data_IF_994192225235
#
_entry.id   IF_994192225235
#
_cell.length_a   1.000
_cell.length_b   1.000
_cell.length_c   1.000
_cell.angle_alpha   90.00
_cell.angle_beta   90.00
_cell.angle_gamma   90.00
#
_symmetry.space_group_name_H-M   'P 1'
#
loop_
_entity.id
_entity.type
_entity.pdbx_description
1 polymer ?
#
# COMPACT_ATOMS: atom_id res chain seq x y z
N UNK A 1 9.93 8.13 -3.86
CA UNK A 1 10.70 7.00 -4.33
C UNK A 1 11.61 6.07 -3.66
N UNK A 2 11.11 4.81 -3.79
CA UNK A 2 12.37 3.82 -3.16
C UNK A 2 13.34 3.97 -4.12
N UNK A 3 14.96 3.84 -3.04
CA UNK A 3 15.76 3.13 -3.88
C UNK A 3 16.47 2.02 -4.22
N UNK A 4 15.52 0.79 -3.66
CA UNK A 4 15.49 -0.13 -4.43
C UNK A 4 14.94 -0.56 -5.86
N UNK A 5 15.10 -1.86 -6.59
CA UNK A 5 14.53 -2.13 -7.44
C UNK A 5 13.18 -2.28 -7.33
N UNK A 6 12.42 -1.94 -7.91
CA UNK A 6 10.86 -2.04 -7.60
C UNK A 6 10.25 -2.95 -9.40
N UNK A 7 9.42 -3.81 -9.58
CA UNK A 7 8.78 -3.87 -10.74
C UNK A 7 7.60 -3.12 -10.86
N UNK A 8 7.99 -2.21 -12.37
CA UNK A 8 6.80 -1.13 -12.69
C UNK A 8 5.45 -2.06 -12.55
N UNK A 9 4.77 -0.62 -11.93
CA UNK A 9 3.11 -1.48 -11.96
C UNK A 9 2.67 -2.23 -13.26
N UNK A 10 2.67 -1.27 -14.22
CA UNK A 10 2.10 -1.15 -15.54
C UNK A 10 2.94 -2.78 -16.20
N UNK A 11 3.93 -3.34 -15.67
CA UNK A 11 4.16 -4.74 -15.91
C UNK A 11 3.54 -5.69 -15.22
N UNK A 12 2.27 -5.31 -13.91
CA UNK A 12 1.86 -6.62 -13.17
C UNK A 12 0.43 -6.70 -13.91
N UNK A 13 0.74 -7.26 -15.27
CA UNK A 13 -0.30 -7.77 -16.18
C UNK A 13 -0.86 -9.43 -16.17
N UNK A 14 -1.95 -9.69 -16.61
CA UNK A 14 -2.64 -11.02 -16.76
C UNK A 14 -1.11 -11.89 -17.17
N UNK A 15 -1.52 -13.11 -16.40
CA UNK A 15 0.13 -14.08 -16.55
C UNK A 15 1.26 -13.83 -15.76
N UNK A 16 1.51 -12.88 -14.92
CA UNK A 16 2.46 -12.25 -14.52
C UNK A 16 2.54 -13.06 -13.21
N UNK A 17 2.03 -13.91 -12.64
CA UNK A 17 1.80 -14.23 -11.49
C UNK A 17 1.58 -14.23 -10.28
N UNK A 18 1.57 -13.55 -9.11
CA UNK A 18 1.24 -13.56 -7.88
C UNK A 18 0.77 -11.97 -7.81
N UNK A 19 1.80 -10.84 -8.50
CA UNK A 19 1.88 -9.82 -8.34
C UNK A 19 0.60 -9.38 -9.48
N UNK A 20 -0.04 -10.19 -10.89
CA UNK A 20 -1.16 -9.72 -11.56
C UNK A 20 -1.91 -10.08 -10.46
N UNK A 21 -2.11 -11.07 -9.78
CA UNK A 21 -3.17 -10.89 -9.18
C UNK A 21 -3.64 -10.09 -7.97
N UNK A 22 -2.87 -9.55 -7.39
CA UNK A 22 -2.77 -8.54 -6.08
C UNK A 22 -2.83 -7.34 -6.58
N UNK A 23 -2.77 -6.81 -7.84
CA UNK A 23 -3.10 -5.77 -8.91
C UNK A 23 -4.40 -5.07 -8.68
N UNK A 24 -5.25 -5.76 -8.61
CA UNK A 24 -6.42 -5.85 -8.47
C UNK A 24 -6.92 -4.87 -7.26
N UNK A 25 -6.05 -5.50 -6.11
CA UNK A 25 -6.49 -5.31 -5.39
C UNK A 25 -5.70 -4.16 -4.27
N UNK A 26 -4.78 -3.55 -4.82
CA UNK A 26 -4.03 -2.46 -4.08
C UNK A 26 -3.93 -1.41 -5.19
N UNK A 27 -4.39 -1.44 -6.76
CA UNK A 27 -4.46 -0.12 -7.56
C UNK A 27 -4.92 0.71 -7.01
N UNK A 28 -4.74 1.96 -7.05
CA UNK A 28 -5.22 3.51 -7.03
C UNK A 28 -6.73 3.17 -8.12
N UNK A 29 -8.11 3.49 -7.71
CA UNK A 29 -9.15 3.12 -8.09
C UNK A 29 -9.42 5.18 -9.01
N UNK A 30 -8.62 6.20 -8.84
CA UNK A 30 -8.47 7.56 -9.40
C UNK A 30 -8.12 7.43 -10.08
N UNK A 31 -6.36 7.07 -9.70
CA UNK A 31 -5.42 7.19 -10.89
C UNK A 31 -4.70 6.05 -11.21
N UNK A 32 -5.22 5.05 -11.27
CA UNK A 32 -4.57 3.84 -11.72
C UNK A 32 -4.02 3.40 -11.90
N UNK A 33 -3.26 3.80 -10.64
CA UNK A 33 -2.01 3.31 -10.22
C UNK A 33 -1.57 2.57 -9.10
N UNK A 34 -0.38 1.81 -8.62
CA UNK A 34 -0.18 1.28 -7.63
C UNK A 34 0.85 2.12 -6.56
N UNK A 35 0.40 2.81 -5.54
CA UNK A 35 1.07 3.63 -4.72
C UNK A 35 2.55 3.07 -4.20
N UNK A 36 3.20 4.03 -4.17
CA UNK A 36 4.90 3.54 -4.47
C UNK A 36 5.12 2.44 -2.74
N UNK A 37 4.07 3.34 -1.89
CA UNK A 37 4.67 2.08 -0.36
C UNK A 37 3.88 0.71 -0.73
N UNK A 38 3.10 0.02 -2.13
CA UNK A 38 2.55 -0.70 -1.61
C UNK A 38 3.47 -1.55 -3.01
N UNK A 39 4.66 -0.41 -4.13
CA UNK A 39 4.79 -0.92 -5.44
C UNK A 39 6.23 -1.29 -4.99
N UNK A 40 6.72 -0.97 -3.32
CA UNK A 40 8.00 -1.38 -2.57
C UNK A 40 8.24 -2.80 -2.58
N UNK A 41 7.00 -3.75 -2.47
CA UNK A 41 6.75 -4.97 -1.95
C UNK A 41 6.46 -5.80 -3.45
N UNK A 42 6.88 -5.29 -4.60
CA UNK A 42 6.71 -5.98 -5.82
C UNK A 42 7.99 -7.22 -5.50
N UNK A 43 9.05 -7.21 -5.29
CA UNK A 43 10.02 -7.99 -4.95
C UNK A 43 9.48 -9.06 -4.31
N UNK A 44 8.47 -9.36 -3.31
CA UNK A 44 8.21 -9.97 -2.51
C UNK A 44 6.66 -9.87 -2.57
N UNK A 45 5.91 -10.52 -3.17
CA UNK A 45 4.33 -10.27 -3.31
C UNK A 45 3.86 -11.19 -1.98
N UNK A 46 4.54 -11.76 -1.34
CA UNK A 46 3.82 -12.48 0.24
C UNK A 46 4.02 -11.52 1.08
N UNK A 47 4.99 -10.56 0.44
CA UNK A 47 5.12 -9.50 1.71
C UNK A 47 4.37 -8.39 1.62
N UNK A 48 3.68 -7.76 -0.05
CA UNK A 48 2.67 -7.17 -0.51
C UNK A 48 1.64 -7.58 0.23
N UNK A 49 1.13 -8.85 0.08
CA UNK A 49 -0.37 -9.31 0.48
C UNK A 49 -0.11 -8.88 1.99
N UNK A 50 0.64 -8.82 2.66
CA UNK A 50 0.74 -9.45 4.53
C UNK A 50 0.58 -7.82 4.55
N UNK A 51 1.23 -6.77 3.93
CA UNK A 51 1.06 -5.31 4.30
C UNK A 51 -0.58 -5.11 3.77
N UNK A 52 -0.90 -5.03 2.97
CA UNK A 52 -2.25 -4.95 2.74
C UNK A 52 -2.91 -5.65 3.57
N UNK A 53 -3.44 -6.93 3.91
CA UNK A 53 -3.99 -7.19 5.11
C UNK A 53 -3.73 -6.52 6.28
N UNK A 54 -2.63 -6.21 6.71
CA UNK A 54 -2.61 -5.14 8.08
C UNK A 54 -3.27 -3.83 7.69
N UNK A 55 -2.56 -3.24 6.81
CA UNK A 55 -3.19 -2.24 6.36
C UNK A 55 -4.50 -1.65 6.31
N UNK A 56 -5.25 -2.72 5.17
CA UNK A 56 -6.49 -2.70 5.57
C UNK A 56 -7.33 -2.74 6.66
N UNK A 57 -6.91 -3.62 7.59
CA UNK A 57 -7.31 -4.01 9.09
C UNK A 57 -6.94 -2.77 10.25
N UNK A 58 -5.94 -2.15 10.03
CA UNK A 58 -5.78 -0.93 11.05
C UNK A 58 -6.38 0.43 10.89
N UNK A 59 -6.72 0.15 9.04
CA UNK A 59 -6.93 2.04 8.44
C UNK A 59 -8.61 1.34 8.48
N UNK A 60 -9.30 0.27 8.92
CA UNK A 60 -10.98 0.01 8.91
C UNK A 60 -11.07 0.93 9.97
N UNK A 61 -12.07 1.95 9.66
CA UNK A 61 -12.70 2.68 11.02
C UNK A 61 -13.74 1.72 11.88
N UNK A 62 -13.74 1.94 13.21
CA UNK A 62 -15.06 1.19 14.13
C UNK A 62 -15.34 2.32 14.53
N UNK A 63 -16.64 1.90 15.26
CA UNK A 63 -17.66 3.18 15.95
C UNK A 63 -17.10 4.24 17.08
N UNK A 64 -15.94 3.18 17.65
CA UNK A 64 -15.53 4.62 18.28
C UNK A 64 -14.13 5.39 17.62
N UNK A 65 -13.67 4.87 17.14
CA UNK A 65 -12.24 5.72 16.53
C UNK A 65 -12.67 5.59 14.62
N UNK A 66 -12.65 6.62 14.57
CA UNK A 66 -13.32 6.66 12.38
C UNK A 66 -12.52 6.19 12.00
N UNK A 67 -12.23 6.65 10.69
CA UNK A 67 -11.38 6.35 9.69
C UNK A 67 -10.60 7.54 9.34
N UNK A 68 -11.29 9.09 9.70
CA UNK A 68 -10.39 10.22 9.77
C UNK A 68 -9.44 9.83 11.14
N UNK A 69 -9.75 9.96 11.81
CA UNK A 69 -9.10 9.94 12.98
C UNK A 69 -7.75 9.19 13.17
N UNK A 70 -8.14 7.64 13.02
CA UNK A 70 -7.02 6.91 12.31
C UNK A 70 -5.78 8.04 10.92
N UNK A 71 -6.16 8.43 9.95
CA UNK A 71 -5.50 9.34 9.32
C UNK A 71 -4.89 10.39 10.39
N UNK A 72 -5.33 10.84 11.00
CA UNK A 72 -4.64 11.83 11.66
C UNK A 72 -3.84 11.72 12.85
N UNK A 73 -3.98 10.23 13.33
CA UNK A 73 -3.02 9.25 13.91
C UNK A 73 -1.62 8.78 12.63
N UNK A 74 -1.61 8.82 12.18
CA UNK A 74 -0.57 8.39 11.03
C UNK A 74 -0.41 9.65 10.53
N UNK A 75 -0.98 10.63 10.19
CA UNK A 75 -0.06 11.85 10.48
C UNK A 75 0.83 12.38 11.06
N UNK A 76 0.44 12.41 12.50
CA UNK A 76 1.46 12.65 13.51
C UNK A 76 2.13 11.96 13.97
N UNK A 77 1.96 10.80 14.08
CA UNK A 77 3.40 9.60 13.79
C UNK A 77 4.17 10.04 12.89
N UNK A 78 4.06 10.28 11.54
CA UNK A 78 4.66 10.66 10.89
C UNK A 78 5.68 11.68 10.47
N UNK A 79 4.65 12.57 11.11
CA UNK A 79 5.91 14.09 11.34
C UNK A 79 6.87 14.01 12.52
N UNK A 80 6.41 13.39 13.56
CA UNK A 80 7.07 12.55 14.59
C UNK A 80 8.26 11.98 15.03
N UNK A 81 8.28 11.09 13.25
CA UNK A 81 9.50 10.33 12.95
C UNK A 81 9.83 11.14 11.60
N UNK A 82 9.79 11.87 10.88
CA UNK A 82 10.28 12.61 9.90
C UNK A 82 10.12 11.65 8.75
N UNK A 83 9.00 11.27 8.56
CA UNK A 83 8.66 10.21 7.38
C UNK A 83 8.18 10.85 6.25
N UNK A 84 8.85 11.95 5.37
CA UNK A 84 8.41 12.37 4.21
C UNK A 84 7.51 11.97 3.60
N UNK A 85 7.17 10.62 2.96
CA UNK A 85 6.78 9.88 1.98
C UNK A 85 5.38 10.41 1.59
#
# INVERSE_FOLDING_TARGET
>A
MAWILTVPDGDWVDGGGSLAELHAEVVDPVHSRVDHIMAVHSLNPRGLSAHLGLYTSAMAGTSTLRKVERELIALVVSLENHCHY
#
